data_IF_387494248763
#
_entry.id   IF_387494248763
#
_cell.length_a   1.000
_cell.length_b   1.000
_cell.length_c   1.000
_cell.angle_alpha   90.00
_cell.angle_beta   90.00
_cell.angle_gamma   90.00
#
_symmetry.space_group_name_H-M   'P 1'
#
loop_
_entity.id
_entity.type
_entity.pdbx_description
1 polymer ?
#
# COMPACT_ATOMS: atom_id res chain seq x y z
N UNK A 1 -25.33 -13.16 1.90
CA UNK A 1 -23.55 -13.34 1.85
C UNK A 1 -22.91 -13.02 2.62
N UNK A 2 -21.83 -13.34 3.31
CA UNK A 2 -21.16 -12.69 4.24
C UNK A 2 -20.18 -11.59 3.20
N UNK A 3 -19.71 -10.52 3.72
CA UNK A 3 -19.13 -9.94 3.20
C UNK A 3 -17.71 -10.12 3.01
N UNK A 4 -17.05 -9.49 2.03
CA UNK A 4 -15.57 -9.64 1.47
C UNK A 4 -14.90 -9.39 2.62
N UNK A 5 -13.48 -9.36 2.07
CA UNK A 5 -12.31 -9.60 3.21
C UNK A 5 -11.59 -8.32 2.21
N UNK A 6 -10.97 -7.52 3.28
CA UNK A 6 -10.13 -6.45 2.82
C UNK A 6 -8.55 -6.22 3.35
N UNK A 7 -8.01 -6.79 1.95
CA UNK A 7 -6.34 -7.15 2.46
C UNK A 7 -5.43 -6.06 1.93
N UNK A 8 -4.81 -5.58 2.74
CA UNK A 8 -3.58 -4.17 1.83
C UNK A 8 -2.21 -5.10 1.81
N UNK A 9 -1.38 -4.27 1.46
CA UNK A 9 -0.23 -4.50 0.96
C UNK A 9 0.72 -3.42 1.54
N UNK A 10 1.51 -3.40 2.57
CA UNK A 10 2.32 -1.91 2.95
C UNK A 10 3.43 -2.00 2.87
N UNK A 11 4.56 -0.83 3.03
CA UNK A 11 6.02 -1.14 3.26
C UNK A 11 7.05 -0.40 2.35
N UNK A 12 7.97 -0.37 2.08
CA UNK A 12 8.61 0.76 1.31
C UNK A 12 8.25 -0.05 -0.09
N UNK A 13 9.66 1.16 -0.81
CA UNK A 13 9.63 0.58 -2.47
C UNK A 13 10.58 -0.35 -2.47
N UNK A 14 10.72 -1.12 -3.32
CA UNK A 14 11.27 -2.82 -3.95
C UNK A 14 11.20 -3.57 -2.77
N UNK A 15 10.05 -3.70 -1.65
CA UNK A 15 9.91 -4.78 -0.59
C UNK A 15 9.45 -5.64 -1.60
N UNK A 16 8.73 -5.73 -2.63
CA UNK A 16 8.42 -7.17 -3.28
C UNK A 16 6.71 -7.12 -3.38
N UNK A 17 5.70 -6.07 -2.77
CA UNK A 17 4.39 -5.87 -2.68
C UNK A 17 3.70 -6.27 -3.74
N UNK A 18 3.96 -5.80 -5.15
CA UNK A 18 3.43 -6.35 -6.26
C UNK A 18 3.55 -7.24 -6.77
N UNK A 19 4.77 -8.47 -6.68
CA UNK A 19 4.80 -9.59 -6.40
C UNK A 19 4.07 -10.53 -5.74
N UNK A 20 4.07 -9.93 -4.51
CA UNK A 20 3.27 -11.20 -3.29
C UNK A 20 1.39 -10.74 -3.64
N UNK A 21 1.05 -9.39 -3.92
CA UNK A 21 -0.33 -9.55 -4.12
C UNK A 21 -0.84 -10.65 -5.36
N UNK A 22 -0.03 -10.62 -6.39
CA UNK A 22 -0.50 -10.98 -7.73
C UNK A 22 -0.46 -12.40 -7.09
N UNK A 23 0.57 -13.16 -6.18
CA UNK A 23 0.69 -14.09 -5.66
C UNK A 23 -0.65 -14.54 -4.99
N UNK A 24 -0.99 -13.76 -4.08
CA UNK A 24 -2.12 -13.92 -3.37
C UNK A 24 -3.29 -14.26 -4.22
N UNK A 25 -3.91 -12.67 -4.82
CA UNK A 25 -4.67 -13.26 -5.61
C UNK A 25 -5.21 -14.70 -6.35
N UNK A 26 -4.02 -15.28 -7.02
CA UNK A 26 -3.73 -16.29 -7.80
C UNK A 26 -4.11 -17.55 -6.46
N UNK A 27 -3.72 -17.92 -5.60
CA UNK A 27 -4.14 -19.01 -4.58
C UNK A 27 -5.07 -18.20 -4.33
N UNK A 28 -5.96 -17.03 -3.35
CA UNK A 28 -7.63 -17.23 -3.17
C UNK A 28 -8.36 -17.76 -4.39
N UNK A 29 -7.91 -17.53 -5.31
CA UNK A 29 -9.08 -17.56 -6.99
C UNK A 29 -8.76 -19.49 -6.92
N UNK A 30 -7.72 -19.77 -6.77
CA UNK A 30 -7.30 -21.45 -6.43
C UNK A 30 -8.22 -21.77 -5.68
N UNK A 31 -8.53 -21.59 -4.30
CA UNK A 31 -9.59 -21.90 -3.35
C UNK A 31 -11.09 -21.58 -3.46
N UNK A 32 -11.30 -20.58 -5.06
CA UNK A 32 -13.07 -20.30 -5.08
C UNK A 32 -13.27 -19.11 -4.68
N UNK A 33 -12.30 -18.34 -3.96
CA UNK A 33 -12.56 -16.89 -3.53
C UNK A 33 -12.70 -16.44 -4.99
N UNK A 34 -13.60 -15.16 -5.01
CA UNK A 34 -13.60 -13.99 -6.06
C UNK A 34 -12.96 -13.27 -5.72
N UNK A 35 -11.84 -12.21 -5.94
CA UNK A 35 -10.85 -11.60 -5.70
C UNK A 35 -10.79 -10.42 -7.09
N UNK A 36 -11.23 -8.83 -6.07
CA UNK A 36 -10.72 -7.89 -6.64
C UNK A 36 -9.20 -7.13 -6.12
N UNK A 37 -8.27 -6.95 -7.24
CA UNK A 37 -6.98 -6.36 -7.25
C UNK A 37 -7.42 -4.75 -7.50
N UNK A 38 -6.43 -4.06 -6.84
CA UNK A 38 -6.39 -2.78 -6.96
C UNK A 38 -5.09 -1.89 -5.99
N UNK A 39 -4.78 -1.13 -6.52
CA UNK A 39 -3.65 -0.27 -5.49
C UNK A 39 -4.01 1.14 -5.48
N UNK A 40 -3.26 1.61 -4.32
CA UNK A 40 -2.89 3.38 -4.51
C UNK A 40 -1.30 4.16 -4.81
N UNK A 41 -2.15 4.88 -4.95
CA UNK A 41 -2.79 5.89 -6.19
C UNK A 41 -3.42 5.14 -7.52
N UNK A 42 -4.78 5.27 -7.64
CA UNK A 42 -5.54 4.59 -8.58
C UNK A 42 -6.34 3.43 -8.63
N UNK A 43 -6.75 3.19 -9.48
CA UNK A 43 -8.25 1.81 -9.53
C UNK A 43 -9.29 2.62 -10.09
N UNK A 44 -9.38 3.71 -10.36
CA UNK A 44 -10.24 4.55 -11.26
C UNK A 44 -9.69 5.95 -11.73
N UNK A 45 -10.65 5.88 -13.14
CA UNK A 45 -10.25 7.11 -14.00
C UNK A 45 -9.51 8.31 -12.91
N UNK A 46 -10.46 8.99 -12.17
CA UNK A 46 -9.98 10.07 -11.89
C UNK A 46 -8.39 10.31 -10.42
N UNK A 47 -8.90 8.92 -9.97
CA UNK A 47 -7.58 8.27 -9.22
C UNK A 47 -6.01 7.90 -9.95
N UNK A 48 -6.25 7.53 -11.35
CA UNK A 48 -5.37 7.55 -12.19
C UNK A 48 -4.38 8.83 -12.55
N UNK A 49 -5.40 9.72 -13.15
CA UNK A 49 -5.36 11.49 -12.99
C UNK A 49 -4.85 11.96 -11.82
N UNK A 50 -4.97 11.62 -10.91
CA UNK A 50 -4.23 11.95 -9.97
C UNK A 50 -2.65 11.54 -9.49
N UNK A 51 -2.92 9.96 -9.85
CA UNK A 51 -1.46 9.38 -9.53
C UNK A 51 -0.45 10.08 -10.90
N UNK A 52 -0.58 10.66 -11.95
CA UNK A 52 -0.39 11.34 -12.62
C UNK A 52 0.09 12.89 -12.31
N UNK A 53 -0.39 13.29 -11.63
CA UNK A 53 0.26 14.68 -11.08
C UNK A 53 0.99 14.18 -9.98
N UNK A 54 0.32 12.96 -8.83
CA UNK A 54 1.47 12.56 -8.00
C UNK A 54 2.97 12.37 -8.30
N UNK A 55 3.09 11.83 -9.24
CA UNK A 55 4.24 11.18 -9.30
C UNK A 55 5.18 11.91 -10.88
N UNK A 56 4.64 12.94 -11.24
CA UNK A 56 4.98 14.13 -12.34
C UNK A 56 6.31 14.93 -11.76
N UNK A 57 7.49 14.55 -12.20
CA UNK A 57 8.57 15.43 -12.31
C UNK A 57 8.99 16.92 -13.00
N UNK A 58 7.92 17.40 -12.64
CA UNK A 58 7.74 18.73 -13.13
C UNK A 58 8.87 19.51 -12.46
N UNK A 59 8.94 20.72 -12.30
CA UNK A 59 9.25 21.48 -11.73
C UNK A 59 8.09 22.31 -10.45
N UNK A 60 6.96 21.97 -10.80
CA UNK A 60 5.55 22.45 -9.98
C UNK A 60 5.37 21.43 -9.58
N UNK A 61 6.07 20.20 -8.96
CA UNK A 61 5.88 19.23 -7.91
C UNK A 61 4.70 19.95 -6.54
N UNK A 62 3.76 19.04 -6.72
CA UNK A 62 2.61 19.53 -5.11
C UNK A 62 3.40 19.12 -4.04
N UNK A 63 3.20 20.34 -3.40
CA UNK A 63 3.61 20.57 -1.66
C UNK A 63 2.90 19.19 -0.63
N UNK A 64 3.75 19.36 0.09
CA UNK A 64 3.11 18.43 1.08
C UNK A 64 1.78 18.38 1.63
N UNK A 65 1.25 19.66 1.67
CA UNK A 65 -0.45 19.56 1.93
C UNK A 65 -1.12 19.05 0.69
N UNK A 66 -0.93 19.73 -0.25
CA UNK A 66 -1.25 18.94 -1.58
C UNK A 66 -0.90 17.73 -2.11
N UNK A 67 -0.12 17.69 -2.09
CA UNK A 67 0.30 15.93 -1.82
C UNK A 67 -0.75 14.75 -1.45
N UNK A 68 -0.97 14.92 0.29
CA UNK A 68 -1.70 14.75 0.88
C UNK A 68 -3.71 15.08 0.35
N UNK A 69 -3.63 16.05 0.22
CA UNK A 69 -5.10 16.05 -0.47
C UNK A 69 -5.38 15.39 -1.72
N UNK A 70 -4.25 15.28 -2.53
CA UNK A 70 -4.49 14.18 -3.55
C UNK A 70 -4.48 12.97 -3.63
N UNK A 71 -3.79 12.01 -2.43
CA UNK A 71 -3.73 10.90 -2.10
C UNK A 71 -5.45 10.71 -1.15
N UNK A 72 -5.87 11.69 -0.68
CA UNK A 72 -7.10 11.37 -0.04
C UNK A 72 -7.94 11.78 -1.01
N UNK A 73 -8.57 12.57 -2.07
CA UNK A 73 -9.17 12.46 -2.92
C UNK A 73 -9.25 11.18 -4.00
N UNK A 74 -7.99 10.60 -4.47
CA UNK A 74 -7.97 9.27 -4.91
C UNK A 74 -8.51 8.45 -4.12
N UNK A 75 -8.43 8.07 -2.83
CA UNK A 75 -8.77 6.95 -2.10
C UNK A 75 -10.14 7.31 -1.81
N UNK A 76 -10.68 8.15 -1.76
CA UNK A 76 -11.92 8.51 -1.33
C UNK A 76 -12.81 7.85 -2.96
N UNK A 77 -12.62 8.49 -3.79
CA UNK A 77 -13.06 7.70 -5.21
C UNK A 77 -13.23 6.38 -5.10
N UNK A 78 -11.77 5.60 -4.89
CA UNK A 78 -11.12 4.04 -5.20
C UNK A 78 -12.38 3.35 -3.94
N UNK A 79 -12.53 4.33 -2.89
CA UNK A 79 -13.57 3.66 -1.70
C UNK A 79 -14.60 3.55 -2.39
N UNK A 80 -15.57 4.53 -2.57
CA UNK A 80 -16.66 4.59 -2.97
C UNK A 80 -17.23 3.97 -3.68
N UNK A 81 -16.61 4.06 -5.06
CA UNK A 81 -16.56 3.50 -6.52
C UNK A 81 -16.34 1.82 -6.65
N UNK A 82 -15.17 1.48 -6.29
CA UNK A 82 -14.43 0.18 -6.47
C UNK A 82 -14.58 -1.22 -5.19
N UNK A 83 -14.18 -0.21 -4.25
CA UNK A 83 -13.95 -1.06 -2.55
C UNK A 83 -15.15 -2.00 -2.15
N UNK A 84 -15.70 -0.77 -1.83
CA UNK A 84 -16.65 -0.64 -0.84
C UNK A 84 -18.07 -1.98 -1.75
N UNK A 85 -18.26 -1.32 -2.69
CA UNK A 85 -19.09 -2.43 -4.16
C UNK A 85 -18.38 -3.75 -3.95
N UNK A 86 -17.16 -4.01 -4.00
CA UNK A 86 -16.47 -5.29 -3.90
C UNK A 86 -16.76 -6.08 -2.68
N UNK A 87 -16.94 -5.67 -1.86
CA UNK A 87 -17.02 -6.41 -0.45
C UNK A 87 -18.46 -6.22 -0.55
N UNK A 88 -18.94 -5.55 -0.52
CA UNK A 88 -20.56 -6.04 -0.68
C UNK A 88 -20.66 -6.81 -1.31
N UNK A 89 -20.26 -7.07 -2.67
CA UNK A 89 -21.01 -8.23 -3.55
C UNK A 89 -20.27 -9.41 -3.18
N UNK A 90 -19.29 -9.83 -1.68
CA UNK A 90 -18.97 -10.80 -1.68
C UNK A 90 -17.56 -10.92 -1.88
N UNK A 91 -17.26 -9.85 -2.72
CA UNK A 91 -15.48 -10.35 -3.04
C UNK A 91 -14.47 -9.98 -2.20
N UNK A 92 -13.60 -11.00 -1.92
CA UNK A 92 -12.36 -9.90 -1.11
C UNK A 92 -11.66 -9.01 -1.92
N UNK A 93 -11.15 -8.03 -0.95
CA UNK A 93 -10.30 -6.69 -2.25
C UNK A 93 -8.81 -6.68 -1.58
N UNK A 94 -7.99 -7.02 -2.35
CA UNK A 94 -6.56 -6.82 -2.67
C UNK A 94 -5.74 -5.63 -2.72
N UNK A 95 -5.44 -4.92 -2.05
CA UNK A 95 -4.76 -3.62 -2.51
C UNK A 95 -2.90 -3.48 -2.20
N UNK A 96 -2.61 -2.94 -3.43
CA UNK A 96 -1.30 -2.30 -3.17
C UNK A 96 -1.50 -1.00 -2.47
N UNK A 97 -0.93 -0.37 -1.24
CA UNK A 97 -1.02 0.14 -0.42
C UNK A 97 -2.80 0.65 -0.36
N UNK A 98 -2.79 1.52 1.16
CA UNK A 98 -3.74 2.01 1.69
C UNK A 98 -3.83 3.11 2.57
N UNK A 99 -4.57 3.38 3.35
CA UNK A 99 -4.64 4.52 4.24
C UNK A 99 -3.00 4.61 5.42
N UNK A 100 -2.83 3.26 5.70
CA UNK A 100 -1.43 3.03 6.47
C UNK A 100 -0.36 3.79 5.33
N UNK A 101 -0.12 3.45 4.07
CA UNK A 101 0.56 4.51 3.74
C UNK A 101 0.83 6.04 3.60
N UNK A 102 -0.48 6.60 3.76
CA UNK A 102 -0.12 8.21 4.46
C UNK A 102 -0.23 8.17 5.40
N UNK A 103 -0.47 7.38 6.49
CA UNK A 103 0.54 7.92 7.88
C UNK A 103 1.86 7.37 7.83
N UNK A 104 2.44 6.78 6.96
CA UNK A 104 4.07 6.30 6.87
C UNK A 104 4.63 7.53 6.03
N UNK A 105 3.84 7.83 4.84
CA UNK A 105 5.01 8.59 3.76
C UNK A 105 4.49 10.12 4.27
N UNK A 106 2.91 10.82 4.19
CA UNK A 106 2.52 11.92 4.88
C UNK A 106 3.14 12.53 6.25
N UNK A 107 2.94 11.27 7.18
CA UNK A 107 2.33 11.58 8.66
C UNK A 107 4.54 11.43 8.86
N UNK A 108 5.11 10.39 9.24
CA UNK A 108 6.50 9.94 9.44
C UNK A 108 7.29 10.40 8.39
N UNK A 109 7.29 10.75 7.18
CA UNK A 109 8.30 11.33 6.20
C UNK A 109 8.10 12.23 5.85
N UNK A 110 6.99 13.27 5.46
CA UNK A 110 6.97 14.73 5.78
C UNK A 110 6.68 15.26 7.12
N UNK A 111 5.94 15.03 8.32
CA UNK A 111 6.36 15.63 9.34
C UNK A 111 4.82 16.00 9.76
N UNK A 112 3.68 15.64 8.86
CA UNK A 112 2.05 16.25 8.67
C UNK A 112 1.76 15.31 10.33
N UNK A 113 1.14 16.02 11.13
CA UNK A 113 0.46 15.84 11.98
C UNK A 113 -0.58 14.30 12.46
N UNK A 114 -0.25 13.61 12.90
CA UNK A 114 -0.55 12.28 12.77
C UNK A 114 -1.98 12.03 12.74
N UNK A 115 -2.40 12.84 14.11
CA UNK A 115 -3.99 13.35 14.23
C UNK A 115 -5.14 13.36 13.78
N UNK A 116 -4.19 14.57 12.51
CA UNK A 116 -4.96 14.97 11.09
C UNK A 116 -5.07 14.37 10.50
N UNK A 117 -4.25 13.90 10.14
CA UNK A 117 -4.09 12.24 9.23
C UNK A 117 -4.99 11.19 9.35
N UNK A 118 -4.96 10.90 10.50
CA UNK A 118 -6.08 9.84 10.90
C UNK A 118 -7.32 10.32 10.42
N UNK A 119 -7.80 11.27 10.79
CA UNK A 119 -9.24 11.98 10.70
C UNK A 119 -9.44 11.89 9.24
N UNK A 120 -8.53 12.57 8.73
CA UNK A 120 -8.34 12.89 7.10
C UNK A 120 -8.70 11.33 5.86
N UNK A 121 -8.24 10.75 6.59
CA UNK A 121 -8.19 9.13 6.37
C UNK A 121 -9.60 8.50 6.78
N UNK A 122 -9.61 8.76 8.05
CA UNK A 122 -11.46 8.12 7.94
C UNK A 122 -12.17 8.51 7.40
N UNK A 123 -12.20 10.08 7.17
CA UNK A 123 -13.38 10.38 6.47
C UNK A 123 -13.14 10.54 4.91
N UNK A 124 -11.92 10.36 4.01
CA UNK A 124 -11.87 10.10 3.05
C UNK A 124 -12.13 8.28 2.97
N UNK A 125 -11.94 7.57 3.81
CA UNK A 125 -12.36 5.92 4.04
C UNK A 125 -13.70 5.73 4.00
N UNK A 126 -14.58 6.76 4.69
CA UNK A 126 -15.80 6.51 5.24
C UNK A 126 -15.91 5.58 6.15
N UNK A 127 -14.80 5.47 7.04
CA UNK A 127 -14.41 4.53 7.71
C UNK A 127 -14.26 3.06 7.74
N UNK A 128 -14.34 2.59 6.73
CA UNK A 128 -13.13 1.25 5.90
C UNK A 128 -11.74 1.20 6.38
N UNK A 129 -11.86 0.01 7.01
CA UNK A 129 -10.40 -0.24 7.61
C UNK A 129 -9.97 -2.00 6.95
N UNK A 130 -8.98 -1.75 6.54
CA UNK A 130 -8.61 -3.53 6.51
C UNK A 130 -8.85 -4.08 7.49
N UNK A 131 -9.23 -5.84 7.14
CA UNK A 131 -9.26 -7.15 8.01
C UNK A 131 -7.64 -7.29 8.27
N UNK A 132 -6.96 -7.03 7.53
CA UNK A 132 -5.58 -7.34 7.61
C UNK A 132 -4.54 -6.77 6.65
N UNK A 133 -3.43 -6.17 7.08
CA UNK A 133 -2.33 -5.54 6.07
C UNK A 133 -1.32 -6.39 6.33
N UNK A 134 -0.54 -6.63 5.37
CA UNK A 134 0.60 -7.51 5.23
C UNK A 134 1.85 -6.43 5.07
N UNK A 135 2.32 -5.79 5.99
CA UNK A 135 3.23 -5.22 6.18
C UNK A 135 4.81 -5.80 5.34
N UNK A 136 5.64 -5.70 5.01
CA UNK A 136 6.56 -5.98 4.07
C UNK A 136 8.07 -5.51 4.13
N UNK A 137 8.93 -5.57 4.98
CA UNK A 137 9.85 -5.34 5.62
C UNK A 137 10.92 -5.93 4.77
N UNK A 138 12.14 -4.57 4.37
CA UNK A 138 12.95 -5.24 3.68
C UNK A 138 14.01 -4.57 4.08
N UNK A 139 15.19 -4.73 4.10
CA UNK A 139 16.34 -3.99 4.91
C UNK A 139 16.76 -2.73 3.34
N UNK A 140 17.37 -1.57 3.57
CA UNK A 140 17.46 -0.70 2.63
C UNK A 140 18.31 -1.28 1.58
N UNK A 141 19.37 -1.97 1.39
CA UNK A 141 20.56 -2.49 0.87
C UNK A 141 19.25 -3.42 -0.07
N UNK A 142 18.37 -4.44 0.31
CA UNK A 142 17.57 -5.48 -0.31
C UNK A 142 16.79 -4.02 -1.14
N UNK A 143 16.07 -3.61 -0.88
CA UNK A 143 15.12 -3.29 -1.82
C UNK A 143 15.93 -2.12 -2.10
N UNK A 144 17.20 -1.39 -2.49
CA UNK A 144 17.64 -0.52 -3.64
C UNK A 144 18.25 -1.46 -4.62
N UNK A 145 18.54 -2.82 -4.01
CA UNK A 145 19.33 -3.90 -5.32
C UNK A 145 18.10 -4.15 -6.58
N UNK A 146 16.80 -4.43 -5.42
CA UNK A 146 15.66 -4.60 -6.59
C UNK A 146 14.94 -3.58 -6.92
N UNK A 147 15.08 -2.29 -6.67
CA UNK A 147 14.90 -0.77 -7.51
C UNK A 147 15.88 -0.99 -8.70
N UNK A 148 17.14 -1.09 -8.59
CA UNK A 148 17.65 -0.64 -9.58
C UNK A 148 17.48 -2.39 -10.70
N UNK A 149 16.79 -3.58 -10.25
CA UNK A 149 17.31 -4.32 -11.27
C UNK A 149 15.47 -4.46 -11.89
N UNK A 150 14.91 -3.58 -11.26
CA UNK A 150 13.38 -3.22 -11.88
C UNK A 150 13.66 -2.46 -13.31
N UNK A 151 14.79 -1.16 -12.73
CA UNK A 151 14.72 0.09 -13.30
C UNK A 151 15.63 -0.58 -14.51
N UNK A 152 16.52 -1.27 -14.67
CA UNK A 152 17.00 -1.94 -15.77
C UNK A 152 16.18 -2.79 -16.57
N UNK A 153 15.46 -3.61 -15.74
CA UNK A 153 14.59 -4.74 -16.63
C UNK A 153 13.32 -3.69 -17.28
N UNK A 154 12.59 -2.68 -16.87
CA UNK A 154 11.53 -1.87 -17.55
C UNK A 154 12.19 -0.28 -18.21
N UNK A 155 13.29 -0.29 -18.11
CA UNK A 155 13.43 1.30 -18.85
C UNK A 155 12.92 2.36 -18.07
N UNK A 156 12.31 2.13 -16.91
CA UNK A 156 11.48 2.96 -16.46
C UNK A 156 12.67 4.16 -15.19
N UNK A 157 12.54 5.26 -15.17
CA UNK A 157 12.53 6.05 -14.07
C UNK A 157 12.18 5.99 -13.26
N UNK A 158 13.28 6.25 -11.55
CA UNK A 158 12.45 6.28 -10.23
C UNK A 158 11.48 7.73 -10.23
N UNK A 159 10.21 7.40 -9.77
CA UNK A 159 9.43 8.15 -9.50
C UNK A 159 10.18 9.37 -8.46
N UNK A 160 8.69 10.76 -8.15
CA UNK A 160 9.48 11.46 -7.24
C UNK A 160 10.00 11.14 -5.36
N UNK A 161 8.58 10.13 -5.41
CA UNK A 161 8.73 9.33 -3.97
C UNK A 161 9.95 8.49 -3.58
N UNK A 162 10.04 8.14 -5.19
CA UNK A 162 11.70 6.79 -4.79
C UNK A 162 12.78 8.04 -4.77
N UNK A 163 13.06 9.34 -5.83
CA UNK A 163 14.06 9.65 -5.34
C UNK A 163 13.99 10.64 -4.14
N UNK A 164 13.38 10.49 -3.03
CA UNK A 164 13.13 10.92 -1.92
C UNK A 164 14.34 10.38 -1.03
N UNK A 165 15.36 10.83 -0.89
CA UNK A 165 16.96 10.92 0.10
C UNK A 165 16.47 9.54 1.27
N UNK A 166 17.40 9.41 1.50
CA UNK A 166 17.74 8.06 2.68
C UNK A 166 17.02 8.08 3.37
N UNK A 167 17.02 9.20 4.43
CA UNK A 167 16.76 10.10 5.28
C UNK A 167 14.65 9.86 5.22
N UNK A 168 14.36 10.33 4.38
CA UNK A 168 13.20 10.35 4.15
C UNK A 168 12.43 8.91 4.60
N UNK A 169 12.87 7.89 3.43
CA UNK A 169 12.93 6.06 3.64
C UNK A 169 13.26 5.57 4.58
N UNK A 170 13.63 6.31 5.22
CA UNK A 170 14.23 5.44 7.16
C UNK A 170 13.15 6.03 7.85
N UNK A 171 12.78 7.03 7.89
CA UNK A 171 11.45 7.58 8.09
C UNK A 171 10.19 7.16 8.05
N UNK A 172 9.93 6.99 6.79
CA UNK A 172 8.82 5.68 6.71
C UNK A 172 8.44 4.51 6.65
N UNK A 173 10.04 3.71 6.38
CA UNK A 173 10.46 2.47 7.45
C UNK A 173 9.91 2.79 8.86
N UNK A 174 10.46 3.47 9.85
CA UNK A 174 9.80 3.31 11.12
C UNK A 174 8.73 3.70 11.59
N UNK A 175 8.02 4.58 10.56
CA UNK A 175 6.96 4.61 10.99
C UNK A 175 6.11 3.54 10.47
N UNK A 176 6.21 3.22 9.36
CA UNK A 176 5.44 1.42 9.21
C UNK A 176 5.72 0.59 10.23
N UNK A 177 6.53 0.89 11.18
CA UNK A 177 6.88 -0.31 12.46
C UNK A 177 6.19 -0.03 13.81
N UNK A 178 6.09 1.50 13.36
CA UNK A 178 5.49 2.06 14.90
C UNK A 178 3.55 1.97 14.33
N UNK A 179 3.53 1.85 13.50
CA UNK A 179 1.86 1.84 12.54
C UNK A 179 1.65 0.05 13.15
N UNK A 180 2.39 -0.81 12.91
CA UNK A 180 2.70 -2.23 13.17
C UNK A 180 2.14 -2.45 15.02
N UNK A 181 3.40 -1.59 15.65
CA UNK A 181 3.14 -1.97 17.24
C UNK A 181 1.87 -1.57 17.55
N UNK A 182 1.60 -0.60 16.88
CA UNK A 182 0.11 0.16 17.25
C UNK A 182 -1.06 -0.57 17.20
N UNK A 183 -1.05 -1.66 16.49
CA UNK A 183 -2.27 -2.41 15.56
C UNK A 183 -1.90 -3.59 15.67
N UNK A 184 -0.86 -4.55 16.33
CA UNK A 184 -0.31 -5.73 15.98
C UNK A 184 -1.92 -6.82 15.55
N UNK A 185 -2.80 -6.24 15.93
CA UNK A 185 -4.09 -7.48 15.70
C UNK A 185 -4.41 -7.52 14.19
N UNK A 186 -4.15 -6.57 13.44
CA UNK A 186 -4.50 -5.87 12.43
C UNK A 186 -3.10 -5.61 11.26
N UNK A 187 -2.20 -5.31 11.44
CA UNK A 187 -0.71 -4.98 11.04
C UNK A 187 0.07 -6.49 10.80
N UNK A 188 0.53 -7.12 10.04
CA UNK A 188 1.14 -8.21 9.98
C UNK A 188 2.93 -7.56 9.77
N UNK A 189 3.47 -8.00 10.09
CA UNK A 189 5.27 -7.63 9.53
C UNK A 189 5.31 -8.90 8.61
N UNK A 190 5.78 -8.83 7.43
CA UNK A 190 6.35 -10.03 7.12
C UNK A 190 8.23 -9.08 7.12
N UNK A 191 8.65 -10.03 7.30
CA UNK A 191 10.09 -9.97 6.73
C UNK A 191 10.46 -10.37 5.17
N UNK A 192 10.96 -9.65 4.12
CA UNK A 192 10.77 -9.68 2.94
C UNK A 192 12.21 -9.38 2.51
N UNK A 193 13.22 -9.99 3.26
CA UNK A 193 14.38 -9.76 2.54
C UNK A 193 14.89 -11.10 1.83
N UNK A 194 14.12 -12.34 2.30
CA UNK A 194 14.34 -13.67 1.31
C UNK A 194 14.15 -13.58 -0.03
N UNK A 195 13.78 -14.70 -0.82
CA UNK A 195 13.83 -14.83 -1.91
C UNK A 195 12.04 -14.39 -2.25
N UNK A 196 11.19 -14.42 -3.41
CA UNK A 196 10.00 -14.11 -3.53
C UNK A 196 9.18 -15.41 -2.77
N UNK A 197 9.77 -16.53 -2.99
CA UNK A 197 9.16 -18.08 -2.36
C UNK A 197 9.09 -17.90 -1.11
N UNK A 198 10.23 -17.61 0.00
CA UNK A 198 10.34 -17.40 0.89
C UNK A 198 9.23 -16.73 1.91
N UNK A 199 9.11 -15.06 0.90
CA UNK A 199 8.44 -14.16 1.77
C UNK A 199 6.65 -14.74 1.55
N UNK A 200 6.61 -15.69 0.41
CA UNK A 200 4.96 -16.37 0.05
C UNK A 200 4.28 -16.74 1.04
N UNK A 201 5.48 -17.89 1.85
CA UNK A 201 5.89 -18.71 2.60
C UNK A 201 4.74 -17.90 4.33
N UNK A 202 5.55 -16.70 4.32
CA UNK A 202 4.73 -15.72 5.13
C UNK A 202 3.89 -15.22 5.25
N UNK A 203 3.75 -14.80 4.22
CA UNK A 203 2.16 -14.04 3.63
C UNK A 203 1.40 -15.07 3.63
N UNK A 204 1.02 -16.41 3.20
CA UNK A 204 0.48 -17.49 3.08
C UNK A 204 0.14 -17.97 4.57
N UNK A 205 1.02 -18.03 5.21
CA UNK A 205 0.71 -18.05 6.71
C UNK A 205 0.05 -17.43 7.83
N UNK A 206 0.22 -16.01 7.24
CA UNK A 206 -0.53 -15.18 7.81
C UNK A 206 -1.85 -15.03 7.27
N UNK A 207 -2.26 -15.27 6.25
CA UNK A 207 -3.85 -15.66 5.60
C UNK A 207 -4.69 -16.90 6.40
N UNK A 208 -4.17 -17.58 7.10
CA UNK A 208 -4.72 -18.39 8.37
C UNK A 208 -5.79 -18.73 8.69
N UNK A 209 -6.05 -16.92 9.16
CA UNK A 209 -6.90 -16.70 10.31
C UNK A 209 -8.32 -16.58 9.69
N UNK A 210 -8.01 -16.54 8.39
CA UNK A 210 -9.49 -16.28 7.42
C UNK A 210 -9.67 -17.29 6.78
N UNK A 211 -9.22 -18.60 6.89
CA UNK A 211 -9.72 -19.85 6.12
C UNK A 211 -10.13 -20.95 7.05
#
# INVERSE_FOLDING_TARGET
>A
MSRGRFITFEGGEGCGKSTQVKRLKEALEREGVRVLLTREPGGTWLSEEIRHLIKDQTTDAPCDRSELLLFLAARAQLVKNVIRPALDAGKWVVSDRFSDSTLAYQGYGRGLPLDFLRTANDFACEGLRPDLTLLLDAAPEVSAARMRKREAATNTTADRMERAGEAFHERIRSGFAELAKAEPDRIVTIDANGTPDEVWELVWKSMRRFR
#
